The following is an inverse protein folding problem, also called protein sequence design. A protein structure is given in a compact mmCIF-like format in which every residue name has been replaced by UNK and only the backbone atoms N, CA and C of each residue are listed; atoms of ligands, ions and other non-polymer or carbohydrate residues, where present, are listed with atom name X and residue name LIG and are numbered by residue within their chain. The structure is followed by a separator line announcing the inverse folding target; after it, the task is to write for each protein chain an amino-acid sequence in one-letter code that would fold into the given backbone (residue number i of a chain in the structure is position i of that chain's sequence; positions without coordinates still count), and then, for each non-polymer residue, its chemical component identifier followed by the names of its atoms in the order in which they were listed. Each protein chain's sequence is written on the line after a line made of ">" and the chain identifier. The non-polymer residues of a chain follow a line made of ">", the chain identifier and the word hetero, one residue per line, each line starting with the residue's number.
data_IF_870197681509
#
_entry.id   IF_870197681509
#
_cell.length_a   1.000
_cell.length_b   1.000
_cell.length_c   1.000
_cell.angle_alpha   90.00
_cell.angle_beta   90.00
_cell.angle_gamma   90.00
#
_symmetry.space_group_name_H-M   'P 1'
#
loop_
_entity.id
_entity.type
_entity.pdbx_description
1 polymer ?
#
# COMPACT_ATOMS: atom_id res chain seq x y z
N UNK A 1 -1.43 -105.25 -59.10
CA UNK A 1 -0.96 -104.69 -59.86
C UNK A 1 -2.10 -103.35 -59.53
N UNK A 2 -1.97 -102.44 -59.52
CA UNK A 2 -2.31 -100.38 -59.31
C UNK A 2 -3.28 -100.79 -59.21
N UNK A 3 -3.95 -100.25 -57.83
CA UNK A 3 -5.15 -99.60 -57.49
C UNK A 3 -5.40 -99.43 -55.73
N UNK A 4 -4.70 -98.04 -55.47
CA UNK A 4 -5.14 -97.58 -53.95
C UNK A 4 -4.22 -96.13 -54.02
N UNK A 5 -3.47 -95.33 -55.21
CA UNK A 5 -3.08 -94.61 -54.93
C UNK A 5 -3.80 -93.29 -55.61
N UNK A 6 -5.06 -93.79 -55.74
CA UNK A 6 -5.22 -92.29 -56.71
C UNK A 6 -6.82 -91.05 -55.45
N UNK A 7 -6.84 -91.67 -54.70
CA UNK A 7 -7.50 -90.74 -53.47
C UNK A 7 -6.92 -90.10 -52.43
N UNK A 8 -5.77 -90.22 -52.19
CA UNK A 8 -5.20 -89.02 -51.55
C UNK A 8 -5.08 -88.22 -52.07
N UNK A 9 -4.45 -87.82 -53.45
CA UNK A 9 -4.21 -86.89 -54.28
C UNK A 9 -4.79 -85.99 -53.96
N UNK A 10 -6.22 -86.02 -54.10
CA UNK A 10 -7.71 -84.92 -54.26
C UNK A 10 -7.59 -84.52 -52.70
N UNK A 11 -7.41 -85.27 -51.63
CA UNK A 11 -7.70 -84.71 -50.69
C UNK A 11 -6.46 -83.43 -50.05
N UNK A 12 -5.41 -83.77 -50.41
CA UNK A 12 -3.87 -82.97 -49.85
C UNK A 12 -4.41 -81.66 -51.12
N UNK A 13 -4.75 -81.77 -52.11
CA UNK A 13 -4.92 -80.21 -53.08
C UNK A 13 -6.06 -79.58 -52.42
N UNK A 14 -7.54 -79.93 -51.88
CA UNK A 14 -8.21 -78.87 -50.88
C UNK A 14 -7.77 -78.83 -49.61
N UNK A 15 -7.29 -79.53 -49.08
CA UNK A 15 -6.36 -78.76 -47.72
C UNK A 15 -5.44 -77.87 -47.54
N UNK A 16 -4.78 -78.12 -49.48
CA UNK A 16 -3.46 -77.12 -49.37
C UNK A 16 -4.84 -75.57 -49.66
N UNK A 17 -5.29 -75.59 -50.43
CA UNK A 17 -6.03 -75.05 -50.77
C UNK A 17 -6.90 -73.67 -49.66
N UNK A 18 -7.54 -75.27 -48.87
CA UNK A 18 -8.16 -74.38 -47.34
C UNK A 18 -7.37 -73.75 -46.92
N UNK A 19 -5.63 -73.89 -46.33
CA UNK A 19 -4.82 -73.48 -46.10
C UNK A 19 -4.47 -71.69 -46.47
N UNK A 20 -4.25 -72.35 -48.01
CA UNK A 20 -3.95 -71.05 -48.63
C UNK A 20 -4.99 -69.81 -48.31
N UNK A 21 -6.25 -70.15 -48.36
CA UNK A 21 -7.43 -69.04 -48.17
C UNK A 21 -7.57 -68.75 -46.99
N UNK A 22 -6.88 -69.37 -45.36
CA UNK A 22 -7.22 -69.21 -44.01
C UNK A 22 -5.89 -68.06 -43.95
N UNK A 23 -4.28 -68.46 -44.63
CA UNK A 23 -3.21 -67.42 -44.54
C UNK A 23 -3.32 -66.13 -45.10
N UNK A 24 -3.67 -66.47 -46.55
CA UNK A 24 -4.37 -64.96 -47.11
C UNK A 24 -5.21 -64.09 -46.21
N UNK A 25 -6.29 -64.91 -45.82
CA UNK A 25 -7.76 -64.10 -44.60
C UNK A 25 -7.23 -63.71 -43.56
N UNK A 26 -5.77 -64.11 -43.05
CA UNK A 26 -5.00 -64.22 -41.90
C UNK A 26 -4.24 -62.51 -42.28
N UNK A 27 -3.27 -62.48 -43.27
CA UNK A 27 -2.60 -61.81 -43.89
C UNK A 27 -3.29 -60.30 -44.31
N UNK A 28 -4.64 -60.22 -44.80
CA UNK A 28 -5.68 -59.27 -45.23
C UNK A 28 -5.79 -58.78 -43.72
N UNK A 29 -6.48 -59.13 -43.17
CA UNK A 29 -6.84 -58.76 -41.64
C UNK A 29 -5.72 -58.16 -40.69
N UNK A 30 -4.33 -58.92 -40.74
CA UNK A 30 -3.36 -57.63 -40.61
C UNK A 30 -2.95 -56.73 -40.91
N UNK A 31 -3.17 -56.48 -42.25
CA UNK A 31 -2.65 -55.53 -42.85
C UNK A 31 -3.98 -54.28 -42.67
N UNK A 32 -4.94 -54.71 -42.39
CA UNK A 32 -6.28 -54.03 -42.23
C UNK A 32 -5.93 -52.90 -40.80
N UNK A 33 -5.31 -54.16 -39.44
CA UNK A 33 -5.37 -53.81 -38.24
C UNK A 33 -3.85 -52.82 -38.45
N UNK A 34 -2.89 -53.03 -39.24
CA UNK A 34 -1.74 -52.32 -39.25
C UNK A 34 -2.53 -50.58 -39.54
N UNK A 35 -3.80 -50.32 -40.53
CA UNK A 35 -3.60 -49.60 -41.23
C UNK A 35 -4.63 -48.95 -39.72
N UNK A 36 -5.57 -49.38 -39.06
CA UNK A 36 -6.27 -48.96 -38.18
C UNK A 36 -5.08 -48.49 -36.75
N UNK A 37 -4.20 -49.10 -36.41
CA UNK A 37 -3.01 -48.95 -35.57
C UNK A 37 -2.91 -47.31 -35.75
N UNK A 38 -2.33 -47.28 -37.09
CA UNK A 38 -1.31 -46.33 -37.75
C UNK A 38 -2.68 -44.98 -37.47
N UNK A 39 -3.66 -44.97 -37.26
CA UNK A 39 -4.93 -44.01 -37.19
C UNK A 39 -5.07 -43.76 -35.49
N UNK A 40 -5.08 -44.92 -34.93
CA UNK A 40 -5.16 -45.20 -33.49
C UNK A 40 -3.93 -44.17 -32.67
N UNK A 41 -3.11 -44.66 -32.85
CA UNK A 41 -1.50 -43.89 -32.58
C UNK A 41 -1.72 -42.64 -33.17
N UNK A 42 -2.29 -41.94 -33.71
CA UNK A 42 -2.26 -40.28 -33.80
C UNK A 42 -3.60 -39.78 -32.53
N UNK A 43 -4.65 -40.57 -32.09
CA UNK A 43 -5.00 -40.21 -31.21
C UNK A 43 -5.04 -40.57 -29.67
N UNK A 44 -4.80 -41.61 -30.02
CA UNK A 44 -4.43 -42.50 -28.40
C UNK A 44 -3.17 -42.98 -27.82
N UNK A 45 -2.58 -42.77 -26.55
CA UNK A 45 -1.55 -43.35 -26.38
C UNK A 45 -1.29 -45.34 -26.29
N UNK A 46 -0.10 -45.80 -26.64
CA UNK A 46 0.08 -47.53 -26.24
C UNK A 46 -1.03 -47.75 -25.02
N UNK A 47 -1.13 -47.42 -23.59
CA UNK A 47 -1.63 -47.28 -22.81
C UNK A 47 -3.49 -47.80 -22.60
N UNK A 48 -3.93 -46.78 -23.89
CA UNK A 48 -5.47 -46.82 -23.94
C UNK A 48 -6.27 -48.27 -24.32
N UNK A 49 -7.17 -48.61 -23.31
CA UNK A 49 -7.88 -49.35 -23.47
C UNK A 49 -8.31 -50.19 -25.42
N UNK A 50 -7.90 -49.48 -25.92
CA UNK A 50 -8.53 -49.74 -27.35
C UNK A 50 -7.46 -49.86 -27.97
N UNK A 51 -5.85 -49.35 -27.90
CA UNK A 51 -4.88 -49.81 -28.35
C UNK A 51 -4.21 -51.41 -27.90
N UNK A 52 -4.31 -51.53 -26.94
CA UNK A 52 -4.22 -52.59 -26.42
C UNK A 52 -5.20 -53.50 -26.87
N UNK A 53 -6.29 -53.82 -27.19
CA UNK A 53 -7.16 -54.28 -27.69
C UNK A 53 -6.88 -54.86 -29.22
N UNK A 54 -6.21 -53.59 -29.81
CA UNK A 54 -5.99 -53.67 -31.50
C UNK A 54 -4.63 -54.95 -31.25
N UNK A 55 -3.95 -54.51 -30.05
CA UNK A 55 -2.35 -55.23 -30.15
C UNK A 55 -2.70 -56.55 -29.80
N UNK A 56 -3.59 -57.05 -28.66
CA UNK A 56 -3.88 -58.22 -28.61
C UNK A 56 -4.58 -59.13 -29.78
N UNK A 57 -5.71 -58.83 -30.10
CA UNK A 57 -5.92 -59.18 -31.61
C UNK A 57 -4.99 -59.51 -32.78
N UNK A 58 -3.96 -58.60 -32.85
CA UNK A 58 -2.78 -58.58 -33.69
C UNK A 58 -1.96 -59.88 -33.65
N UNK A 59 -1.61 -59.76 -31.84
CA UNK A 59 -1.12 -61.04 -31.81
C UNK A 59 -1.76 -62.45 -31.42
N UNK A 60 -2.90 -62.07 -31.42
CA UNK A 60 -3.75 -63.97 -31.96
C UNK A 60 -3.82 -64.30 -33.22
N UNK A 61 -4.03 -63.44 -33.98
CA UNK A 61 -3.65 -63.37 -35.67
C UNK A 61 -2.13 -64.14 -36.05
N UNK A 62 -1.45 -63.11 -35.21
CA UNK A 62 0.16 -63.80 -35.83
C UNK A 62 0.42 -64.81 -35.18
N UNK A 63 0.05 -65.45 -34.06
CA UNK A 63 0.06 -67.00 -33.81
C UNK A 63 -0.58 -67.84 -34.63
N UNK A 64 -1.73 -67.52 -35.30
CA UNK A 64 -2.50 -68.27 -35.92
C UNK A 64 -1.98 -68.90 -37.31
N UNK A 65 -1.07 -67.58 -37.47
CA UNK A 65 -0.47 -67.51 -38.78
C UNK A 65 0.75 -68.26 -38.50
N UNK A 66 1.39 -68.35 -37.10
CA UNK A 66 2.49 -69.65 -37.01
C UNK A 66 2.36 -70.74 -36.92
N UNK A 67 0.90 -71.26 -36.80
CA UNK A 67 0.86 -72.55 -36.74
C UNK A 67 0.47 -73.12 -38.04
N UNK A 68 -0.16 -71.75 -38.82
CA UNK A 68 -0.53 -72.37 -39.98
C UNK A 68 0.77 -72.31 -40.77
N UNK A 69 1.85 -71.82 -40.49
CA UNK A 69 2.96 -71.80 -41.22
C UNK A 69 3.58 -73.17 -40.85
N UNK A 70 3.53 -73.70 -39.39
CA UNK A 70 4.19 -74.44 -39.12
C UNK A 70 3.46 -75.69 -40.33
N UNK A 71 2.37 -75.62 -40.13
CA UNK A 71 1.41 -76.90 -41.27
C UNK A 71 1.87 -76.64 -42.33
N UNK A 72 2.30 -75.77 -43.23
CA UNK A 72 2.55 -76.05 -44.63
C UNK A 72 4.46 -76.41 -44.69
N UNK A 73 5.34 -75.84 -43.30
CA UNK A 73 6.53 -76.56 -43.71
C UNK A 73 6.54 -77.99 -43.60
N UNK A 74 5.63 -78.67 -43.30
CA UNK A 74 5.63 -80.16 -43.19
C UNK A 74 4.93 -81.03 -44.35
N UNK A 75 4.57 -79.67 -45.59
CA UNK A 75 4.27 -80.26 -47.21
C UNK A 75 5.42 -80.05 -47.55
N UNK A 76 5.42 -81.43 -48.63
CA UNK A 76 6.29 -81.08 -49.70
C UNK A 76 6.74 -80.49 -50.26
N UNK A 77 8.38 -80.08 -50.41
CA UNK A 77 8.93 -79.14 -51.15
C UNK A 77 8.11 -78.39 -52.83
N UNK A 78 7.79 -78.93 -53.44
CA UNK A 78 6.90 -78.79 -54.55
C UNK A 78 5.53 -77.65 -55.10
N UNK A 79 4.69 -78.48 -53.58
CA UNK A 79 3.53 -77.65 -53.00
C UNK A 79 3.78 -76.68 -52.20
N UNK A 80 4.68 -76.41 -50.70
CA UNK A 80 5.25 -75.27 -50.45
C UNK A 80 5.54 -73.96 -51.42
N UNK A 81 6.53 -74.34 -52.28
CA UNK A 81 6.54 -73.34 -54.10
C UNK A 81 5.29 -72.57 -54.45
N UNK A 82 4.34 -73.70 -55.09
CA UNK A 82 3.29 -73.47 -55.64
C UNK A 82 2.49 -72.34 -54.29
N UNK A 83 2.26 -72.66 -53.39
CA UNK A 83 1.48 -72.36 -52.32
C UNK A 83 2.10 -70.85 -51.81
N UNK A 84 3.29 -70.57 -52.10
CA UNK A 84 4.20 -69.23 -51.68
C UNK A 84 3.70 -68.29 -52.66
N UNK A 85 4.10 -68.78 -54.39
CA UNK A 85 3.91 -68.48 -55.08
C UNK A 85 1.74 -67.34 -55.47
N UNK A 86 1.12 -68.69 -55.10
CA UNK A 86 -0.18 -68.49 -55.26
C UNK A 86 -0.58 -67.18 -54.47
N UNK A 87 -0.16 -67.65 -53.06
CA UNK A 87 -0.26 -66.22 -51.95
C UNK A 87 0.44 -64.83 -52.12
N UNK A 88 1.71 -64.90 -52.76
CA UNK A 88 2.24 -63.93 -52.83
C UNK A 88 1.32 -62.81 -53.93
N UNK A 89 0.97 -63.76 -55.33
CA UNK A 89 -0.08 -62.77 -55.82
C UNK A 89 -1.32 -62.22 -55.29
N UNK A 90 -2.03 -63.65 -54.65
CA UNK A 90 -3.05 -63.34 -53.82
C UNK A 90 -3.19 -61.78 -53.44
N UNK A 91 -1.93 -62.10 -52.35
CA UNK A 91 -1.88 -60.91 -51.27
C UNK A 91 -1.54 -59.50 -51.77
N UNK A 92 -0.93 -59.47 -53.38
CA UNK A 92 -0.45 -58.33 -54.15
C UNK A 92 -1.42 -57.87 -54.20
N UNK A 93 -2.53 -58.48 -54.66
CA UNK A 93 -3.95 -58.23 -55.50
C UNK A 93 -5.05 -57.38 -54.27
N UNK A 94 -4.94 -58.37 -53.45
CA UNK A 94 -5.83 -58.00 -52.24
C UNK A 94 -4.94 -56.23 -51.98
N UNK A 95 -3.94 -56.24 -51.00
CA UNK A 95 -2.92 -55.03 -50.61
C UNK A 95 -3.25 -53.95 -51.44
N UNK A 96 -3.07 -54.13 -52.72
CA UNK A 96 -3.20 -53.22 -53.79
C UNK A 96 -4.47 -52.69 -53.85
N UNK A 97 -5.76 -53.56 -53.57
CA UNK A 97 -7.18 -53.00 -53.72
C UNK A 97 -7.44 -52.16 -52.63
N UNK A 98 -6.79 -52.45 -51.35
CA UNK A 98 -7.00 -51.76 -49.88
C UNK A 98 -6.09 -50.18 -49.98
N UNK A 99 -5.04 -50.31 -50.32
CA UNK A 99 -4.58 -49.10 -50.38
C UNK A 99 -5.07 -48.34 -51.49
N UNK A 100 -5.78 -48.77 -53.30
CA UNK A 100 -6.23 -47.88 -53.84
C UNK A 100 -7.43 -47.26 -53.21
N UNK A 101 -8.70 -48.38 -52.60
CA UNK A 101 -10.02 -47.60 -51.75
C UNK A 101 -9.48 -46.53 -51.04
N UNK A 102 -8.37 -46.60 -49.88
CA UNK A 102 -7.75 -45.69 -49.26
C UNK A 102 -7.11 -44.52 -50.14
N UNK A 103 -6.67 -44.52 -51.07
CA UNK A 103 -6.47 -43.16 -51.52
C UNK A 103 -7.56 -42.83 -52.31
N UNK A 104 -8.84 -43.24 -51.88
CA UNK A 104 -9.91 -42.31 -53.00
C UNK A 104 -11.13 -42.05 -51.63
N UNK A 105 -10.80 -42.74 -50.70
CA UNK A 105 -11.40 -41.76 -49.17
C UNK A 105 -10.23 -40.68 -48.84
N UNK A 106 -9.28 -40.85 -48.78
CA UNK A 106 -8.33 -39.73 -48.64
C UNK A 106 -8.64 -38.60 -49.90
N UNK A 107 -8.58 -38.61 -51.03
CA UNK A 107 -8.93 -38.07 -52.10
C UNK A 107 -10.59 -37.00 -51.85
N UNK A 108 -11.26 -37.43 -51.43
CA UNK A 108 -12.35 -37.13 -50.53
C UNK A 108 -12.55 -36.03 -49.55
N UNK A 109 -12.13 -36.83 -48.83
CA UNK A 109 -11.74 -35.48 -47.40
C UNK A 109 -10.94 -34.43 -47.96
N UNK A 110 -9.94 -34.97 -48.55
CA UNK A 110 -8.63 -33.50 -49.24
C UNK A 110 -9.98 -32.26 -49.43
N UNK A 111 -10.89 -33.17 -50.82
CA UNK A 111 -12.04 -32.09 -51.69
C UNK A 111 -12.55 -31.53 -50.56
N UNK A 112 -13.34 -32.23 -49.46
CA UNK A 112 -14.19 -32.33 -48.18
C UNK A 112 -13.26 -30.98 -47.43
N UNK A 113 -12.30 -30.62 -47.05
CA UNK A 113 -11.62 -29.47 -46.35
C UNK A 113 -11.20 -28.12 -46.62
N UNK A 114 -12.11 -28.11 -48.09
CA UNK A 114 -12.31 -26.58 -48.69
C UNK A 114 -13.69 -26.33 -48.38
N UNK A 115 -13.67 -26.38 -47.23
CA UNK A 115 -15.00 -25.78 -46.39
C UNK A 115 -15.53 -24.16 -46.33
N UNK A 116 -16.43 -23.44 -46.65
CA UNK A 116 -16.77 -22.48 -47.34
C UNK A 116 -16.69 -21.70 -45.89
N UNK A 117 -15.86 -21.00 -44.95
CA UNK A 117 -16.07 -19.98 -43.98
C UNK A 117 -17.56 -18.90 -44.16
N UNK A 118 -18.11 -19.28 -43.53
CA UNK A 118 -19.60 -18.39 -43.60
C UNK A 118 -19.12 -17.06 -41.88
N UNK A 119 -18.14 -16.48 -41.89
CA UNK A 119 -18.64 -15.29 -40.21
C UNK A 119 -20.02 -15.79 -40.15
N UNK A 120 -20.77 -16.35 -39.20
CA UNK A 120 -21.98 -16.11 -38.25
C UNK A 120 -22.38 -14.80 -37.58
N UNK A 121 -21.01 -14.13 -36.43
CA UNK A 121 -21.36 -13.65 -36.23
C UNK A 121 -20.18 -12.72 -35.48
N UNK A 122 -19.97 -11.10 -35.52
CA UNK A 122 -18.83 -10.44 -35.72
C UNK A 122 -18.59 -10.05 -33.85
N UNK A 123 -17.39 -9.99 -33.49
CA UNK A 123 -16.89 -9.57 -31.71
C UNK A 123 -17.73 -8.01 -31.92
N UNK A 124 -18.35 -7.91 -30.71
CA UNK A 124 -19.06 -6.20 -30.74
C UNK A 124 -18.32 -6.11 -29.32
N UNK A 125 -17.52 -5.51 -29.17
CA UNK A 125 -17.12 -4.85 -27.86
C UNK A 125 -17.69 -3.50 -27.44
N UNK A 126 -18.08 -3.68 -26.18
CA UNK A 126 -18.76 -2.70 -25.27
C UNK A 126 -18.09 -1.29 -25.13
N UNK A 127 -18.49 -0.17 -25.82
CA UNK A 127 -17.61 1.21 -25.41
C UNK A 127 -17.85 1.30 -23.95
N UNK A 128 -18.91 1.30 -23.15
CA UNK A 128 -18.82 1.91 -21.65
C UNK A 128 -18.56 0.62 -20.69
N UNK A 129 -17.40 1.45 -19.87
CA UNK A 129 -16.74 0.63 -19.07
C UNK A 129 -17.94 -0.22 -17.85
N UNK A 130 -17.81 -1.63 -17.72
CA UNK A 130 -18.73 -2.65 -16.58
C UNK A 130 -18.89 -2.20 -15.07
N UNK A 131 -17.62 -1.09 -14.75
CA UNK A 131 -16.57 -1.28 -13.73
C UNK A 131 -15.75 -0.46 -13.83
N UNK A 132 -15.36 0.68 -12.86
CA UNK A 132 -16.55 1.09 -11.75
C UNK A 132 -17.72 2.21 -12.03
N UNK A 133 -18.93 2.21 -11.41
CA UNK A 133 -19.95 2.96 -11.66
C UNK A 133 -19.95 4.28 -10.99
N UNK A 134 -19.37 5.61 -11.49
CA UNK A 134 -19.04 6.83 -10.80
C UNK A 134 -20.05 7.47 -9.67
N UNK A 135 -20.87 6.93 -10.28
CA UNK A 135 -22.19 7.76 -9.66
C UNK A 135 -22.64 6.47 -8.06
N UNK A 136 -23.06 5.10 -8.57
CA UNK A 136 -23.05 4.15 -7.46
C UNK A 136 -22.33 3.99 -6.60
N UNK A 137 -20.71 4.13 -6.86
CA UNK A 137 -19.71 4.25 -5.79
C UNK A 137 -19.42 5.86 -4.91
N UNK A 138 -19.79 6.38 -5.49
CA UNK A 138 -19.15 7.72 -5.32
C UNK A 138 -20.05 8.84 -4.63
N UNK A 139 -21.50 8.86 -4.42
CA UNK A 139 -22.44 8.89 -2.95
C UNK A 139 -22.57 8.10 -1.94
N UNK A 140 -21.53 6.87 -1.46
CA UNK A 140 -21.98 6.39 -0.38
C UNK A 140 -20.76 6.86 0.64
N UNK A 141 -19.74 7.12 -0.19
CA UNK A 141 -18.16 7.67 0.21
C UNK A 141 -18.97 9.15 0.70
N UNK A 142 -19.21 9.90 -0.12
CA UNK A 142 -19.64 11.52 0.39
C UNK A 142 -20.85 11.68 1.23
N UNK A 143 -21.66 10.65 1.45
CA UNK A 143 -22.82 10.56 2.47
C UNK A 143 -22.22 10.26 3.72
N UNK A 144 -21.22 9.32 3.69
CA UNK A 144 -20.51 8.72 4.87
C UNK A 144 -19.54 9.52 6.02
N UNK A 145 -18.63 9.86 4.83
CA UNK A 145 -17.58 10.49 4.64
C UNK A 145 -17.64 11.77 5.58
N UNK A 146 -18.36 12.89 5.06
CA UNK A 146 -18.93 14.18 5.47
C UNK A 146 -19.37 14.40 6.90
N UNK A 147 -20.46 13.28 7.65
CA UNK A 147 -20.78 13.24 8.86
C UNK A 147 -20.15 12.51 10.14
N UNK A 148 -18.91 11.57 9.19
CA UNK A 148 -17.84 11.23 10.53
C UNK A 148 -17.04 12.19 10.33
N UNK A 149 -16.68 12.86 9.30
CA UNK A 149 -15.87 14.21 9.87
C UNK A 149 -15.88 15.36 10.36
N UNK A 150 -17.19 15.67 10.44
CA UNK A 150 -18.18 16.86 11.52
C UNK A 150 -18.26 16.26 12.84
N UNK A 151 -18.14 14.49 12.84
CA UNK A 151 -18.32 14.30 14.38
C UNK A 151 -16.93 14.28 14.90
N UNK A 152 -15.98 14.38 14.19
CA UNK A 152 -14.17 14.20 15.00
C UNK A 152 -14.63 15.51 15.29
N UNK A 153 -14.48 16.56 14.38
CA UNK A 153 -14.64 17.81 14.48
C UNK A 153 -15.02 18.75 15.66
N UNK A 154 -16.22 18.22 15.82
CA UNK A 154 -17.32 18.50 17.01
C UNK A 154 -16.60 17.77 18.16
N UNK A 155 -16.45 16.78 18.38
CA UNK A 155 -16.08 15.65 19.39
C UNK A 155 -14.89 16.53 20.11
N UNK A 156 -13.74 16.76 18.77
CA UNK A 156 -12.19 17.59 18.96
C UNK A 156 -12.31 18.43 20.10
N UNK A 157 -13.29 19.41 19.32
CA UNK A 157 -13.83 21.10 20.08
C UNK A 157 -14.53 20.50 21.67
N UNK A 158 -15.54 19.42 21.71
CA UNK A 158 -16.04 19.27 22.79
C UNK A 158 -14.91 18.59 24.02
N UNK A 159 -13.65 18.18 23.58
CA UNK A 159 -12.86 17.46 24.62
C UNK A 159 -11.63 19.08 25.17
N UNK A 160 -11.68 19.70 23.91
CA UNK A 160 -10.58 21.22 24.61
C UNK A 160 -11.64 21.78 25.32
N UNK A 161 -11.48 22.05 26.12
CA UNK A 161 -12.10 22.40 27.30
C UNK A 161 -11.02 23.42 27.62
N UNK A 162 -11.40 24.82 27.56
CA UNK A 162 -10.66 26.31 28.32
C UNK A 162 -11.18 27.44 27.64
N UNK A 163 -10.94 28.57 27.94
CA UNK A 163 -11.53 29.76 27.76
C UNK A 163 -11.08 29.92 26.12
N UNK A 164 -12.39 29.82 25.21
CA UNK A 164 -12.27 30.44 23.65
C UNK A 164 -12.24 31.64 23.08
N UNK A 165 -13.25 32.23 23.99
CA UNK A 165 -13.24 34.05 24.06
C UNK A 165 -13.68 35.03 25.46
N UNK A 166 -13.20 36.16 25.13
CA UNK A 166 -12.77 37.38 26.25
C UNK A 166 -14.42 37.39 26.90
N UNK A 167 -15.88 36.96 25.91
CA UNK A 167 -17.03 36.88 26.45
C UNK A 167 -16.86 36.26 27.49
N UNK A 168 -16.51 34.97 27.51
CA UNK A 168 -16.70 34.00 28.60
C UNK A 168 -15.96 34.70 30.22
N UNK A 169 -15.47 35.18 29.85
CA UNK A 169 -14.87 35.90 31.11
C UNK A 169 -15.42 37.34 31.85
N UNK A 170 -16.45 38.03 30.79
CA UNK A 170 -16.86 39.20 30.66
C UNK A 170 -18.16 38.30 31.93
N UNK A 171 -18.42 37.79 31.25
CA UNK A 171 -20.52 37.37 31.66
C UNK A 171 -19.87 36.59 33.01
N UNK A 172 -18.80 35.90 33.46
CA UNK A 172 -18.28 35.64 35.02
C UNK A 172 -18.31 37.27 35.59
N UNK A 173 -18.10 37.85 35.17
CA UNK A 173 -18.00 39.24 35.96
C UNK A 173 -15.97 39.82 35.74
N UNK A 174 -15.38 38.97 34.91
CA UNK A 174 -13.76 39.69 35.49
C UNK A 174 -14.10 39.99 34.20
N UNK A 175 -13.24 41.81 34.27
CA UNK A 175 -12.86 42.69 33.14
C UNK A 175 -11.60 42.00 32.19
N UNK A 176 -11.95 42.34 30.86
CA UNK A 176 -10.91 41.72 29.96
C UNK A 176 -10.04 43.04 30.03
N UNK A 177 -8.94 43.59 29.92
CA UNK A 177 -8.08 44.77 29.63
C UNK A 177 -7.63 44.19 27.83
N UNK A 178 -7.22 43.62 27.92
CA UNK A 178 -6.74 43.33 26.38
C UNK A 178 -6.63 42.24 26.24
N UNK A 179 -6.78 41.65 24.83
CA UNK A 179 -6.87 40.30 24.24
C UNK A 179 -4.94 40.20 23.50
N UNK A 180 -4.01 39.62 24.05
CA UNK A 180 -2.83 39.74 22.91
C UNK A 180 -2.87 38.36 21.98
N UNK A 181 -2.80 38.65 21.11
CA UNK A 181 -2.54 37.33 20.05
C UNK A 181 -1.25 36.33 19.93
N UNK A 182 -1.13 35.38 19.45
CA UNK A 182 0.44 34.84 19.49
C UNK A 182 0.96 35.41 18.01
N UNK A 183 2.08 35.68 18.37
CA UNK A 183 2.99 36.53 17.75
C UNK A 183 3.84 35.15 16.78
N UNK A 184 3.48 35.30 15.79
CA UNK A 184 4.16 34.14 15.04
C UNK A 184 5.88 34.42 14.45
N UNK A 185 5.89 35.74 14.76
CA UNK A 185 7.70 35.60 14.22
C UNK A 185 8.27 35.19 15.39
N UNK A 186 8.03 35.43 17.11
CA UNK A 186 8.17 34.58 17.80
C UNK A 186 8.25 32.73 17.56
N UNK A 187 7.57 32.52 16.62
CA UNK A 187 7.54 31.13 16.53
C UNK A 187 8.12 30.40 15.66
N UNK A 188 8.42 31.40 14.71
CA UNK A 188 9.62 30.76 13.74
C UNK A 188 11.17 31.36 14.01
N UNK A 189 11.36 32.19 14.93
CA UNK A 189 12.63 32.03 15.46
C UNK A 189 12.99 30.57 16.57
N UNK A 190 12.16 29.99 17.47
CA UNK A 190 12.03 28.77 18.21
C UNK A 190 11.96 27.44 17.41
N UNK A 191 11.71 27.41 16.18
CA UNK A 191 11.27 26.42 14.99
C UNK A 191 12.69 26.21 14.71
N UNK A 192 13.42 26.85 14.40
CA UNK A 192 14.76 27.06 13.77
C UNK A 192 16.09 26.97 15.14
N UNK A 193 15.62 26.75 15.76
CA UNK A 193 16.98 27.14 17.35
C UNK A 193 16.90 25.92 18.28
N UNK A 194 16.17 24.94 17.70
CA UNK A 194 16.57 23.53 18.24
C UNK A 194 17.86 23.04 18.41
N UNK A 195 18.80 23.75 17.98
CA UNK A 195 20.69 23.47 17.97
C UNK A 195 21.10 24.56 18.44
N UNK A 196 21.47 24.16 19.76
CA UNK A 196 22.67 25.52 20.17
C UNK A 196 22.05 26.93 20.83
N UNK A 197 22.29 26.83 22.18
CA UNK A 197 22.33 28.12 22.92
C UNK A 197 20.97 28.87 23.68
N UNK A 198 21.28 29.18 24.31
CA UNK A 198 20.87 29.93 25.53
C UNK A 198 20.80 31.20 24.87
N UNK A 199 20.48 32.04 23.89
CA UNK A 199 21.07 33.18 23.62
C UNK A 199 19.69 34.46 23.03
N UNK A 200 19.84 34.91 24.28
CA UNK A 200 18.38 36.48 24.66
C UNK A 200 17.35 36.14 23.72
N UNK A 201 16.44 35.78 24.60
CA UNK A 201 14.63 36.07 23.88
C UNK A 201 14.71 37.58 24.15
N UNK A 202 14.60 38.17 22.34
CA UNK A 202 15.09 39.59 22.11
C UNK A 202 13.27 39.90 22.89
N UNK A 203 13.50 41.29 22.91
CA UNK A 203 11.96 42.13 23.48
C UNK A 203 11.02 41.81 21.89
N UNK A 204 9.78 41.51 21.93
CA UNK A 204 9.20 41.67 20.38
C UNK A 204 8.91 43.41 20.23
N UNK A 205 8.91 44.25 21.25
CA UNK A 205 8.71 45.71 21.35
C UNK A 205 10.02 45.67 20.30
N UNK A 206 11.46 45.38 20.54
CA UNK A 206 12.84 45.78 19.88
C UNK A 206 12.67 44.69 18.24
N UNK A 207 12.37 44.30 18.28
CA UNK A 207 12.24 43.18 17.22
C UNK A 207 11.25 43.07 15.76
N UNK A 208 9.94 43.49 16.43
CA UNK A 208 8.88 43.75 15.69
C UNK A 208 7.53 44.34 16.26
N UNK A 209 8.09 45.86 16.15
CA UNK A 209 7.19 46.87 17.09
C UNK A 209 6.08 47.23 16.09
N UNK A 210 6.09 46.69 15.40
CA UNK A 210 4.46 46.61 14.08
C UNK A 210 3.42 45.54 14.29
N UNK A 211 3.92 44.90 15.65
CA UNK A 211 3.18 43.46 15.53
C UNK A 211 2.09 43.12 15.83
N UNK A 212 0.91 42.40 15.74
CA UNK A 212 -0.03 42.46 16.46
C UNK A 212 -0.56 42.53 17.83
N UNK A 213 0.20 41.50 18.57
CA UNK A 213 0.82 41.09 19.42
C UNK A 213 1.34 42.70 20.54
N UNK A 214 1.98 43.24 19.64
CA UNK A 214 2.88 44.62 20.52
C UNK A 214 1.56 45.67 20.37
N UNK A 215 1.06 45.75 19.51
CA UNK A 215 -0.08 46.41 19.43
C UNK A 215 -1.42 46.28 20.21
N UNK A 216 -1.85 44.66 20.97
CA UNK A 216 -2.70 44.74 21.57
C UNK A 216 -1.93 45.03 23.09
N UNK A 217 -0.59 45.03 23.36
CA UNK A 217 0.05 45.35 24.42
C UNK A 217 -0.05 47.03 24.74
N UNK A 218 -0.10 48.10 23.30
CA UNK A 218 -0.05 49.54 23.40
C UNK A 218 -1.68 49.11 23.96
N UNK A 219 -2.70 48.78 23.36
CA UNK A 219 -3.93 49.03 23.89
C UNK A 219 -4.41 48.54 25.47
N UNK A 220 -3.32 47.69 26.28
CA UNK A 220 -3.40 47.44 27.72
C UNK A 220 -3.13 48.42 28.37
N UNK A 221 -1.49 48.86 28.00
CA UNK A 221 -1.20 49.90 28.59
C UNK A 221 -1.99 51.54 28.35
N UNK A 222 -3.31 51.61 27.55
CA UNK A 222 -4.04 52.81 27.49
C UNK A 222 -4.99 52.22 28.63
N UNK A 223 -5.74 51.27 28.42
CA UNK A 223 -6.72 50.71 29.09
C UNK A 223 -6.16 51.12 30.39
N UNK A 224 -4.65 50.72 31.18
CA UNK A 224 -3.95 50.58 32.09
C UNK A 224 -3.56 52.05 32.63
N UNK A 225 -3.10 53.15 31.88
CA UNK A 225 -3.22 54.48 32.17
C UNK A 225 -4.51 55.07 32.73
N UNK A 226 -5.64 54.67 32.09
CA UNK A 226 -7.20 55.22 32.51
C UNK A 226 -7.02 54.85 34.01
N UNK A 227 -6.80 53.58 34.25
CA UNK A 227 -7.36 52.50 35.37
C UNK A 227 -6.42 53.25 36.27
N UNK A 228 -5.27 53.37 36.31
CA UNK A 228 -4.29 53.83 37.05
C UNK A 228 -4.62 55.57 37.47
N UNK A 229 -4.96 56.06 36.83
CA UNK A 229 -5.06 57.54 37.05
C UNK A 229 -6.16 57.73 38.25
N UNK A 230 -7.22 56.43 38.50
CA UNK A 230 -8.20 56.41 39.63
C UNK A 230 -7.63 55.49 40.89
N UNK A 231 -6.42 54.98 40.75
CA UNK A 231 -5.43 54.07 41.72
C UNK A 231 -4.89 55.78 42.30
N UNK A 232 -4.77 54.74 43.83
CA UNK A 232 -3.86 55.59 44.69
C UNK A 232 -2.19 55.40 44.34
N UNK A 233 -1.81 54.33 44.05
CA UNK A 233 -0.48 53.92 44.11
C UNK A 233 -0.20 53.56 42.69
N UNK A 234 0.72 53.80 42.27
CA UNK A 234 1.56 53.61 40.67
C UNK A 234 2.00 51.86 40.88
N UNK A 235 1.75 51.01 41.48
CA UNK A 235 2.03 49.59 41.42
C UNK A 235 1.26 48.61 40.52
N UNK A 236 1.86 48.07 40.01
CA UNK A 236 1.25 46.96 39.07
C UNK A 236 1.54 45.74 38.89
N UNK A 237 0.56 44.40 39.93
CA UNK A 237 1.11 43.02 39.90
C UNK A 237 0.62 42.33 38.23
N UNK A 238 1.46 41.60 37.62
CA UNK A 238 0.85 40.82 36.59
C UNK A 238 1.23 39.37 36.96
N UNK A 239 0.21 38.75 37.34
CA UNK A 239 0.04 37.03 37.63
C UNK A 239 -0.54 36.35 36.63
N UNK A 240 -0.62 35.24 36.81
CA UNK A 240 -1.37 34.20 35.57
C UNK A 240 -1.51 33.04 36.24
N UNK A 241 -2.80 32.67 35.85
CA UNK A 241 -3.01 31.05 36.62
C UNK A 241 -2.46 29.88 36.21
N UNK A 242 -1.74 29.66 35.12
CA UNK A 242 -0.46 28.43 35.26
C UNK A 242 0.68 29.07 34.66
N UNK A 243 1.67 28.33 34.60
CA UNK A 243 3.07 28.52 34.35
C UNK A 243 2.95 28.08 32.47
N UNK A 244 3.38 29.18 32.26
CA UNK A 244 3.29 29.62 30.64
C UNK A 244 2.61 29.85 30.12
N UNK A 245 1.71 30.67 30.66
CA UNK A 245 0.69 32.00 30.23
C UNK A 245 1.15 32.84 29.57
N UNK A 246 2.31 33.53 29.61
CA UNK A 246 2.79 34.74 29.08
C UNK A 246 3.53 35.70 29.95
N UNK A 247 3.01 35.56 31.69
CA UNK A 247 3.47 36.34 32.26
C UNK A 247 4.09 37.49 32.29
N UNK A 248 5.64 36.84 32.05
CA UNK A 248 7.06 37.46 31.60
C UNK A 248 6.85 38.13 30.21
N UNK A 249 6.18 38.10 29.22
CA UNK A 249 6.73 38.27 28.05
C UNK A 249 5.43 39.97 28.11
N UNK A 250 4.09 39.95 28.90
CA UNK A 250 3.59 40.78 28.89
C UNK A 250 3.78 41.97 29.20
N UNK A 251 4.87 41.66 30.59
CA UNK A 251 5.52 42.08 31.73
C UNK A 251 6.72 43.11 30.96
N UNK A 252 7.21 42.29 30.20
CA UNK A 252 9.19 43.17 29.56
C UNK A 252 8.57 44.10 28.76
N UNK A 253 7.60 43.75 27.84
CA UNK A 253 6.91 44.15 26.97
C UNK A 253 6.47 45.55 27.04
N UNK A 254 5.65 45.59 28.23
CA UNK A 254 4.68 46.45 28.85
C UNK A 254 5.64 47.93 29.61
N UNK A 255 7.02 47.06 30.27
CA UNK A 255 7.64 47.98 30.72
C UNK A 255 8.16 48.84 29.92
N UNK A 256 8.46 48.38 28.81
CA UNK A 256 9.32 49.28 27.57
C UNK A 256 8.18 50.25 27.16
N UNK A 257 7.16 49.61 26.58
CA UNK A 257 6.13 50.54 25.96
C UNK A 257 5.42 51.55 27.06
N UNK A 258 5.63 51.62 28.19
CA UNK A 258 5.33 52.63 29.38
C UNK A 258 6.41 53.62 29.62
N UNK A 259 7.79 53.06 29.20
CA UNK A 259 9.12 53.89 29.32
C UNK A 259 8.95 54.78 28.05
N UNK A 260 8.61 54.12 27.12
CA UNK A 260 8.58 54.93 25.32
C UNK A 260 7.38 56.06 25.79
N UNK A 261 6.30 55.43 26.72
CA UNK A 261 5.47 57.26 26.85
C UNK A 261 6.04 58.17 27.70
N UNK A 262 7.26 58.23 28.08
CA UNK A 262 7.57 59.00 28.79
C UNK A 262 7.89 59.06 30.45
N UNK A 263 7.11 57.27 30.79
CA UNK A 263 6.78 57.03 32.18
C UNK A 263 8.22 56.27 32.52
N UNK A 264 8.62 56.60 33.75
CA UNK A 264 9.82 55.88 34.63
C UNK A 264 9.38 54.58 34.82
N UNK A 265 9.95 53.27 34.95
CA UNK A 265 9.64 52.35 35.29
C UNK A 265 10.47 51.41 35.67
N UNK A 266 9.83 50.96 37.19
CA UNK A 266 10.80 50.00 37.50
C UNK A 266 10.40 48.56 37.64
N UNK A 267 11.05 47.70 36.64
CA UNK A 267 10.36 46.48 36.21
C UNK A 267 11.21 45.23 37.86
N UNK A 268 10.26 44.54 38.14
CA UNK A 268 10.50 43.64 39.25
C UNK A 268 10.57 42.74 39.08
N UNK A 269 11.16 41.50 39.23
CA UNK A 269 11.16 39.94 38.90
C UNK A 269 10.90 38.93 40.27
N UNK A 270 9.31 39.23 40.58
CA UNK A 270 8.89 38.31 41.83
C UNK A 270 8.92 36.68 41.45
N UNK A 271 9.13 36.68 40.35
CA UNK A 271 9.61 34.93 39.98
C UNK A 271 11.04 34.38 40.59
N UNK A 272 10.96 34.28 41.73
CA UNK A 272 12.50 33.70 42.91
C UNK A 272 12.36 32.16 42.37
N UNK A 273 11.63 31.22 41.72
CA UNK A 273 11.93 30.05 41.40
C UNK A 273 12.09 29.89 39.86
N UNK A 274 11.21 30.38 39.04
CA UNK A 274 11.66 30.18 37.63
C UNK A 274 12.14 31.94 36.89
N UNK A 275 12.21 32.91 37.37
CA UNK A 275 12.51 34.02 36.98
C UNK A 275 13.64 34.16 35.93
N UNK A 276 13.15 34.79 34.57
CA UNK A 276 14.28 34.41 33.57
C UNK A 276 14.18 35.86 32.97
N UNK A 277 13.90 37.04 33.59
CA UNK A 277 13.71 38.25 33.23
C UNK A 277 14.97 38.66 32.84
N UNK A 278 16.07 38.61 34.04
CA UNK A 278 17.46 38.91 34.02
C UNK A 278 17.91 38.21 32.38
N UNK A 279 17.83 37.23 32.05
CA UNK A 279 18.32 36.90 30.21
C UNK A 279 18.56 38.26 29.68
N UNK A 280 16.87 39.02 29.82
CA UNK A 280 16.41 40.06 28.80
C UNK A 280 16.61 41.56 28.95
N UNK A 281 16.90 41.67 30.35
CA UNK A 281 17.31 43.08 31.10
C UNK A 281 18.40 43.43 31.86
N UNK A 282 18.80 42.26 32.75
CA UNK A 282 20.56 42.05 32.82
C UNK A 282 21.53 42.74 32.23
N UNK A 283 22.62 43.11 32.46
CA UNK A 283 23.72 43.43 31.88
C UNK A 283 24.53 42.74 32.46
N UNK A 284 24.45 42.21 33.73
CA UNK A 284 25.73 41.11 34.59
C UNK A 284 25.35 40.22 34.73
N UNK A 285 25.90 38.56 34.72
CA UNK A 285 25.39 38.02 35.18
C UNK A 285 24.92 37.47 36.63
N UNK A 286 24.88 37.20 37.55
CA UNK A 286 24.70 37.12 39.04
C UNK A 286 24.62 38.25 39.94
N UNK A 287 24.23 39.62 38.97
CA UNK A 287 23.97 40.47 39.99
C UNK A 287 23.04 40.50 41.57
N UNK A 288 22.99 41.34 42.40
CA UNK A 288 22.20 40.99 43.27
C UNK A 288 20.63 41.44 43.02
N UNK A 289 19.69 40.70 43.81
CA UNK A 289 18.50 41.08 43.44
C UNK A 289 17.53 40.71 44.43
N UNK A 290 16.17 41.04 44.14
CA UNK A 290 15.06 40.94 45.16
C UNK A 290 15.07 39.78 46.29
N UNK A 291 15.68 38.57 45.72
CA UNK A 291 15.96 37.75 47.17
C UNK A 291 17.39 38.23 48.24
N UNK A 292 18.14 38.96 47.40
CA UNK A 292 19.28 39.03 48.42
C UNK A 292 19.07 40.37 49.19
N UNK A 293 17.69 41.41 48.66
CA UNK A 293 17.34 42.45 49.35
C UNK A 293 16.56 42.03 50.61
N UNK A 294 15.31 41.09 50.32
CA UNK A 294 14.58 40.38 51.22
C UNK A 294 15.16 39.86 52.49
N UNK A 295 16.34 39.19 52.06
CA UNK A 295 17.53 38.42 53.34
C UNK A 295 18.61 39.38 53.92
N UNK A 296 18.14 40.73 53.39
CA UNK A 296 18.69 41.88 54.11
C UNK A 296 20.39 42.16 54.05
N UNK A 297 20.45 41.20 53.15
CA UNK A 297 22.04 41.00 52.45
C UNK A 297 22.79 42.15 51.83
N UNK A 298 21.51 43.15 51.40
CA UNK A 298 21.96 44.58 50.26
C UNK A 298 21.46 45.65 50.54
N UNK A 299 21.66 47.06 49.71
CA UNK A 299 20.99 47.72 49.97
C UNK A 299 20.08 48.15 48.81
N UNK A 300 18.51 49.14 48.79
CA UNK A 300 17.71 49.12 47.64
C UNK A 300 18.93 49.46 46.71
N UNK A 301 19.46 50.61 46.58
CA UNK A 301 20.50 50.89 45.45
C UNK A 301 21.56 50.15 44.79
N UNK A 302 21.93 48.98 45.63
CA UNK A 302 22.73 47.81 44.98
C UNK A 302 22.28 46.56 44.19
N UNK A 303 20.58 47.15 44.36
CA UNK A 303 19.47 45.87 43.49
C UNK A 303 19.29 46.51 42.60
N UNK A 304 18.81 47.58 42.22
CA UNK A 304 18.70 48.13 41.09
C UNK A 304 19.32 48.58 40.28
N UNK A 305 19.28 47.92 38.63
CA UNK A 305 20.41 48.13 37.70
C UNK A 305 19.42 48.77 36.71
N UNK A 306 20.29 49.61 35.56
CA UNK A 306 19.59 50.23 34.61
C UNK A 306 19.90 49.56 33.75
N UNK A 307 18.56 49.33 32.85
CA UNK A 307 18.30 48.42 31.66
C UNK A 307 19.37 49.17 30.15
N UNK A 308 19.27 48.67 29.24
CA UNK A 308 19.45 49.08 27.78
C UNK A 308 18.60 50.07 27.75
N UNK A 309 17.37 49.50 27.79
CA UNK A 309 15.97 50.53 27.99
C UNK A 309 15.66 51.70 28.81
N UNK A 310 15.90 52.96 27.39
CA UNK A 310 15.82 54.12 28.36
C UNK A 310 14.20 54.39 29.16
N UNK A 311 14.72 54.61 30.19
CA UNK A 311 13.53 55.05 31.43
C UNK A 311 12.64 53.34 32.08
N UNK A 312 13.41 52.39 31.72
CA UNK A 312 13.24 50.69 32.57
C UNK A 312 14.11 51.12 33.56
N UNK A 313 14.11 50.55 34.74
CA UNK A 313 14.98 50.17 35.55
C UNK A 313 14.16 48.87 35.97
N UNK A 314 15.33 47.78 36.62
CA UNK A 314 15.46 46.55 36.46
C UNK A 314 15.67 46.09 38.54
N UNK A 315 15.18 45.27 38.62
CA UNK A 315 15.13 44.34 39.72
C UNK A 315 15.44 42.82 39.70
N UNK A 316 16.04 42.09 39.39
CA UNK A 316 15.91 40.71 39.11
C UNK A 316 15.71 39.73 40.27
N UNK A 317 15.45 38.31 40.40
CA UNK A 317 15.38 37.43 41.07
C UNK A 317 16.64 38.00 42.28
N UNK A 318 18.15 37.46 41.57
CA UNK A 318 18.82 37.55 42.59
C UNK A 318 19.59 36.24 42.48
N UNK A 319 20.36 36.21 43.57
CA UNK A 319 21.19 34.57 43.68
C UNK A 319 19.94 33.14 43.83
N UNK A 320 20.32 32.35 43.14
CA UNK A 320 19.31 30.93 43.70
C UNK A 320 19.11 30.67 45.06
N UNK A 321 18.35 30.74 45.61
CA UNK A 321 18.10 30.56 46.96
C UNK A 321 17.49 29.30 46.93
N UNK A 322 17.70 28.28 47.88
CA UNK A 322 18.01 27.20 48.57
C UNK A 322 16.43 27.00 48.47
N UNK A 323 15.59 27.74 49.29
CA UNK A 323 14.51 28.25 50.02
C UNK A 323 13.51 29.21 49.46
N UNK A 324 12.62 29.38 48.41
CA UNK A 324 11.89 30.78 48.58
C UNK A 324 10.90 31.06 48.82
N UNK A 325 10.08 30.63 49.82
CA UNK A 325 9.48 30.84 50.39
C UNK A 325 9.48 31.50 52.16
N UNK A 326 10.97 31.25 52.29
CA UNK A 326 11.03 31.73 53.82
C UNK A 326 12.08 33.07 53.46
N UNK A 327 12.04 33.92 52.69
CA UNK A 327 12.55 35.02 51.92
C UNK A 327 10.98 36.27 51.95
N UNK A 328 9.90 35.53 52.02
CA UNK A 328 8.75 36.43 51.93
C UNK A 328 8.39 36.72 53.67
#
# INVERSE_FOLDING_TARGET
>A
MISEKNNESVDLSLEAKFILDNVVSIDTQLNELTFKEAEISKLYKRSHPAYKALSEKRAVLQEEKEKLNQRISTMPRTQQEILSMTRDVQMGNDIYMVLLNKQHELNINKASTLGNVRIIDNAVTQHKPIKPKKNVDCHPVGAVGLPVRLRVILLRNMLIKGIKQPAELEKRGIPVHAVVPLAPELTKSRRCRAITTYQSDELLVKSSPTSLAVEAIRGLRTSLHFAMLKSENKILMISGTSPGVGKSFVSSNLAVLMAQAGSRVLLVDCDLRRGYLHSIFSQAEGHAGLADYLSANVAVSQVIEETEYQGVDFIGRGRMVNNPPSCL
#
